data_IF_008544165881
#
_entry.id   IF_008544165881
#
_cell.length_a   1.000
_cell.length_b   1.000
_cell.length_c   1.000
_cell.angle_alpha   90.00
_cell.angle_beta   90.00
_cell.angle_gamma   90.00
#
_symmetry.space_group_name_H-M   'P 1'
#
loop_
_entity.id
_entity.type
_entity.pdbx_description
1 polymer ?
#
# COMPACT_ATOMS: atom_id res chain seq x y z
N UNK A 1 14.38 30.26 -10.45
CA UNK A 1 14.67 28.61 -10.46
C UNK A 1 13.67 28.08 -10.55
N UNK A 2 13.07 27.17 -11.65
CA UNK A 2 11.61 26.40 -11.42
C UNK A 2 13.02 25.33 -10.99
N UNK A 3 12.23 24.83 -9.50
CA UNK A 3 11.72 23.92 -8.87
C UNK A 3 11.44 22.65 -9.26
N UNK A 4 12.21 21.61 -9.79
CA UNK A 4 11.71 20.59 -9.97
C UNK A 4 11.34 20.06 -9.05
N UNK A 5 10.37 19.11 -9.18
CA UNK A 5 9.19 18.24 -8.51
C UNK A 5 10.13 17.27 -8.70
N UNK A 6 9.92 16.27 -7.75
CA UNK A 6 10.22 14.68 -7.63
C UNK A 6 9.53 13.80 -8.30
N UNK A 7 9.78 12.53 -9.32
CA UNK A 7 9.43 11.76 -9.81
C UNK A 7 9.02 11.27 -9.15
N UNK A 8 9.28 10.83 -8.40
CA UNK A 8 9.05 9.87 -7.23
C UNK A 8 8.77 10.23 -6.07
N UNK A 9 7.26 10.00 -5.15
CA UNK A 9 7.23 10.60 -3.61
C UNK A 9 6.78 9.47 -2.94
N UNK A 10 7.51 8.81 -2.02
CA UNK A 10 6.90 7.73 -0.97
C UNK A 10 6.49 8.52 0.65
N UNK A 11 5.05 8.27 1.05
CA UNK A 11 4.98 8.42 1.94
C UNK A 11 4.35 7.44 3.14
N UNK A 12 5.09 7.84 4.42
CA UNK A 12 4.61 6.98 5.77
C UNK A 12 3.90 7.51 5.80
N UNK A 13 2.44 6.87 5.85
CA UNK A 13 1.11 6.74 6.92
C UNK A 13 1.30 6.99 8.22
N UNK A 14 1.31 7.78 8.93
CA UNK A 14 1.63 7.58 10.36
C UNK A 14 0.28 8.75 10.97
N UNK A 15 0.08 8.39 11.94
CA UNK A 15 -0.63 9.79 13.29
C UNK A 15 -2.07 9.34 13.05
N UNK A 16 -2.77 8.42 12.27
CA UNK A 16 -4.30 8.12 12.21
C UNK A 16 -4.79 8.02 12.43
N UNK A 17 -4.20 6.58 13.86
CA UNK A 17 -4.77 6.36 15.24
C UNK A 17 -4.93 7.66 15.79
N UNK A 18 -3.83 8.04 16.53
CA UNK A 18 -3.47 9.25 17.50
C UNK A 18 -4.69 10.49 16.62
N UNK A 19 -4.52 10.76 15.55
CA UNK A 19 -5.89 11.84 15.71
C UNK A 19 -6.88 11.64 15.73
N UNK A 20 -7.28 10.19 15.62
CA UNK A 20 -8.43 10.29 15.85
C UNK A 20 -8.82 9.73 17.65
N UNK A 21 -7.95 9.37 18.02
CA UNK A 21 -8.19 9.26 19.85
C UNK A 21 -7.77 10.42 20.54
N UNK A 22 -7.01 11.43 20.24
CA UNK A 22 -6.88 12.78 20.41
C UNK A 22 -8.62 13.82 20.16
N UNK A 23 -9.40 12.67 19.40
CA UNK A 23 -10.68 13.60 19.64
C UNK A 23 -12.00 12.30 20.23
N UNK A 24 -11.00 12.15 21.07
CA UNK A 24 -12.22 10.39 21.35
C UNK A 24 -12.77 9.69 20.50
N UNK A 25 -11.80 9.91 19.57
CA UNK A 25 -12.63 8.68 18.22
C UNK A 25 -12.04 7.09 18.86
N UNK A 26 -12.67 5.91 17.86
CA UNK A 26 -12.14 4.79 17.90
C UNK A 26 -11.03 5.17 17.12
N UNK A 27 -9.78 4.33 16.77
CA UNK A 27 -8.65 4.40 16.36
C UNK A 27 -8.98 4.21 14.96
N UNK A 28 -9.45 3.51 14.59
CA UNK A 28 -10.41 3.09 12.61
C UNK A 28 -11.19 3.76 11.98
N UNK A 29 -11.39 5.05 12.93
CA UNK A 29 -11.96 6.35 12.40
C UNK A 29 -10.95 7.10 11.86
N UNK A 30 -9.74 7.18 12.36
CA UNK A 30 -8.65 7.57 11.74
C UNK A 30 -7.81 6.73 10.68
N UNK A 31 -7.98 5.60 10.64
CA UNK A 31 -7.54 5.09 9.50
C UNK A 31 -8.22 4.89 8.21
N UNK A 32 -9.63 5.18 8.70
CA UNK A 32 -10.81 5.50 7.67
C UNK A 32 -10.83 6.60 6.34
N UNK A 33 -10.46 7.86 7.88
CA UNK A 33 -9.69 9.09 6.77
C UNK A 33 -8.75 9.41 6.33
N UNK A 34 -7.70 8.73 6.83
CA UNK A 34 -5.92 7.97 6.33
C UNK A 34 -6.50 7.49 4.55
N UNK A 35 -7.00 6.99 4.32
CA UNK A 35 -7.78 6.14 3.43
C UNK A 35 -8.57 7.01 2.13
N UNK A 36 -9.18 7.83 2.99
CA UNK A 36 -9.88 9.07 2.12
C UNK A 36 -8.87 10.20 1.46
N UNK A 37 -7.73 10.32 2.24
CA UNK A 37 -7.03 11.36 2.01
C UNK A 37 -5.99 10.88 0.84
N UNK A 38 -5.57 9.25 0.61
CA UNK A 38 -5.12 8.85 0.00
C UNK A 38 -5.89 8.98 -1.77
N UNK A 39 -6.98 8.94 -1.43
CA UNK A 39 -7.87 9.21 -2.58
C UNK A 39 -7.52 10.25 -3.34
N UNK A 40 -7.43 11.34 -2.59
CA UNK A 40 -7.32 12.88 -3.08
C UNK A 40 -6.12 12.63 -3.38
N UNK A 41 -5.15 12.48 -2.87
CA UNK A 41 -3.32 12.66 -3.08
C UNK A 41 -3.30 11.60 -4.50
N UNK A 42 -3.49 10.50 -4.43
CA UNK A 42 -3.55 9.17 -6.07
C UNK A 42 -3.93 9.97 -6.84
N UNK A 43 -4.97 10.67 -6.70
CA UNK A 43 -5.15 11.73 -7.93
C UNK A 43 -4.90 12.72 -8.11
N UNK A 44 -4.24 13.88 -7.29
CA UNK A 44 -3.57 15.00 -7.67
C UNK A 44 -2.01 14.50 -8.32
N UNK A 45 -1.56 13.38 -7.93
CA UNK A 45 -0.49 13.32 -7.70
C UNK A 45 0.18 13.39 -9.15
N UNK A 46 -0.34 12.94 -10.42
CA UNK A 46 -0.07 12.83 -11.80
C UNK A 46 -0.28 14.08 -12.79
N UNK A 47 -1.05 15.28 -11.79
CA UNK A 47 -1.22 16.58 -12.25
C UNK A 47 -0.11 17.41 -11.74
N UNK A 48 0.24 16.63 -10.72
CA UNK A 48 1.64 17.64 -9.79
C UNK A 48 3.21 16.72 -10.66
N UNK A 49 2.96 15.93 -11.95
CA UNK A 49 4.16 15.59 -12.40
C UNK A 49 4.89 14.43 -11.72
N UNK A 50 4.10 13.91 -10.67
CA UNK A 50 4.59 12.62 -10.07
C UNK A 50 4.62 11.27 -10.65
N UNK A 51 5.34 10.46 -11.13
CA UNK A 51 5.14 9.35 -12.04
C UNK A 51 5.10 8.34 -11.11
N UNK A 52 5.21 8.30 -10.58
CA UNK A 52 5.69 6.99 -8.71
C UNK A 52 5.30 7.49 -7.56
N UNK A 53 4.40 6.87 -6.87
CA UNK A 53 3.88 7.06 -5.57
C UNK A 53 3.87 5.62 -4.58
N UNK A 54 4.82 5.77 -3.84
CA UNK A 54 4.87 4.49 -2.69
C UNK A 54 3.89 4.80 -1.40
N UNK A 55 3.08 3.98 -1.19
CA UNK A 55 2.53 4.29 0.20
C UNK A 55 2.78 3.47 0.98
N UNK A 56 3.11 3.38 2.46
CA UNK A 56 2.94 2.59 3.13
C UNK A 56 2.10 1.96 3.93
N UNK A 57 1.65 1.34 3.72
CA UNK A 57 0.11 1.35 4.63
C UNK A 57 0.54 0.61 5.57
N UNK A 58 0.73 -0.51 5.96
CA UNK A 58 0.84 -1.15 6.85
C UNK A 58 2.25 -2.13 6.71
N UNK A 59 3.10 -2.28 8.07
CA UNK A 59 4.04 -2.69 8.23
C UNK A 59 4.26 -4.14 9.05
N UNK A 60 5.35 -4.53 8.57
CA UNK A 60 5.40 -6.16 9.87
C UNK A 60 5.39 -5.72 10.80
N UNK A 61 5.88 -4.91 11.90
CA UNK A 61 5.62 -4.43 13.26
C UNK A 61 4.38 -4.48 13.85
N UNK A 62 3.35 -3.80 12.78
CA UNK A 62 1.58 -3.56 13.09
C UNK A 62 1.35 -4.95 13.27
N UNK A 63 1.46 -5.95 13.25
CA UNK A 63 0.90 -7.60 13.39
C UNK A 63 0.79 -7.30 14.99
N UNK A 64 1.85 -6.41 15.74
CA UNK A 64 1.73 -6.47 17.01
C UNK A 64 0.60 -5.73 17.44
N UNK A 65 -0.39 -4.75 17.11
CA UNK A 65 -1.60 -3.77 17.06
C UNK A 65 -2.65 -5.20 17.73
N UNK A 66 -3.97 -4.49 18.39
CA UNK A 66 -4.45 -5.38 18.65
C UNK A 66 -5.15 -6.18 17.29
N UNK A 67 -5.88 -7.19 17.89
CA UNK A 67 -6.27 -8.53 16.55
C UNK A 67 -7.46 -7.23 15.86
N UNK A 68 -8.17 -6.65 16.64
CA UNK A 68 -9.76 -6.15 16.46
C UNK A 68 -8.83 -4.70 15.43
N UNK A 69 -7.83 -3.88 15.54
CA UNK A 69 -7.10 -3.34 14.78
C UNK A 69 -6.82 -3.57 13.54
N UNK A 70 -5.79 -4.97 13.32
CA UNK A 70 -5.35 -5.37 12.54
C UNK A 70 -6.76 -6.05 11.55
N UNK A 71 -7.46 -6.34 11.56
CA UNK A 71 -8.56 -7.00 11.29
C UNK A 71 -9.59 -5.66 10.51
N UNK A 72 -9.65 -4.66 11.40
CA UNK A 72 -10.35 -3.68 11.02
C UNK A 72 -9.53 -2.91 9.55
N UNK A 73 -7.93 -3.13 9.85
CA UNK A 73 -7.33 -2.13 8.95
C UNK A 73 -7.30 -3.14 7.38
N UNK A 74 -7.19 -4.65 7.82
CA UNK A 74 -7.31 -4.85 6.68
C UNK A 74 -8.60 -5.01 5.89
N UNK A 75 -9.68 -5.20 6.70
CA UNK A 75 -11.09 -4.28 6.22
C UNK A 75 -11.22 -3.06 5.22
N UNK A 76 -10.02 -2.21 5.76
CA UNK A 76 -10.13 -1.11 5.32
C UNK A 76 -9.66 -1.20 3.54
N UNK A 77 -8.51 -2.05 3.79
CA UNK A 77 -7.76 -2.29 2.66
C UNK A 77 -8.70 -2.90 1.20
N UNK A 78 -9.51 -4.05 1.86
CA UNK A 78 -10.25 -5.15 0.86
C UNK A 78 -11.58 -3.98 -0.04
N UNK A 79 -11.89 -2.78 1.28
CA UNK A 79 -12.88 -2.16 0.66
C UNK A 79 -12.29 -0.76 -0.11
N UNK A 80 -11.02 -0.36 0.08
CA UNK A 80 -10.34 0.15 -0.82
C UNK A 80 -9.85 -0.46 -1.95
N UNK A 81 -9.60 -1.26 -2.54
CA UNK A 81 -9.56 -1.88 -3.67
C UNK A 81 -10.92 -2.08 -4.06
N UNK A 82 -12.11 -2.87 -3.67
CA UNK A 82 -12.83 -2.89 -4.23
C UNK A 82 -13.77 -2.24 -4.66
N UNK A 83 -13.55 -0.79 -3.92
CA UNK A 83 -14.46 0.72 -4.41
C UNK A 83 -13.56 1.67 -5.42
N UNK A 84 -12.16 0.87 -5.53
CA UNK A 84 -11.00 2.67 -6.37
C UNK A 84 -10.49 1.62 -7.23
N UNK A 85 -10.76 0.23 -7.32
CA UNK A 85 -10.12 -0.42 -8.54
C UNK A 85 -10.74 0.13 -10.19
N UNK A 86 -12.22 0.34 -10.07
CA UNK A 86 -12.64 1.02 -11.62
C UNK A 86 -12.01 2.35 -12.01
N UNK A 87 -12.06 2.90 -10.48
CA UNK A 87 -11.33 4.51 -10.74
C UNK A 87 -9.89 4.71 -11.06
N UNK A 88 -9.23 3.75 -10.35
CA UNK A 88 -8.10 3.66 -10.66
C UNK A 88 -7.58 3.29 -12.58
N UNK A 89 -8.41 2.20 -12.61
CA UNK A 89 -8.11 1.76 -14.36
C UNK A 89 -8.22 3.09 -15.04
N UNK A 90 -9.54 3.17 -14.80
CA UNK A 90 -10.24 4.71 -15.84
C UNK A 90 -9.20 5.76 -15.31
N UNK A 91 -8.68 6.08 -13.98
CA UNK A 91 -7.91 7.17 -14.49
C UNK A 91 -6.10 7.35 -15.00
N UNK A 92 -6.32 5.74 -15.62
CA UNK A 92 -4.43 5.43 -15.87
C UNK A 92 -3.47 4.99 -15.12
N UNK A 93 -4.20 4.67 -13.85
CA UNK A 93 -3.03 4.50 -12.62
C UNK A 93 -2.60 2.71 -12.97
N UNK A 94 -1.55 2.59 -12.98
CA UNK A 94 -1.05 1.02 -12.46
C UNK A 94 -0.77 0.72 -10.96
N UNK A 95 -1.29 0.05 -10.57
CA UNK A 95 -1.28 -0.35 -9.24
C UNK A 95 -0.54 -1.46 -8.87
N UNK A 96 0.66 -1.43 -7.89
CA UNK A 96 1.02 -2.48 -7.01
C UNK A 96 1.26 -2.85 -6.00
N UNK A 97 1.49 -3.98 -5.74
CA UNK A 97 1.76 -4.57 -3.81
C UNK A 97 3.49 -5.31 -3.82
N UNK A 98 3.69 -4.83 -2.98
CA UNK A 98 5.34 -5.38 -2.32
C UNK A 98 4.64 -5.46 -0.74
N UNK A 99 5.74 -6.65 -0.20
CA UNK A 99 6.12 -7.26 0.95
C UNK A 99 5.40 -8.20 0.81
N UNK A 100 5.19 -9.39 2.25
CA UNK A 100 5.05 -10.39 1.97
C UNK A 100 3.52 -10.90 2.16
N UNK A 101 2.56 -11.53 0.91
CA UNK A 101 1.45 -11.70 1.01
C UNK A 101 0.98 -12.64 1.94
N UNK A 102 1.85 -13.90 1.89
CA UNK A 102 1.82 -14.95 2.47
C UNK A 102 0.83 -14.85 4.22
N UNK A 103 0.99 -13.98 5.00
CA UNK A 103 -0.11 -13.34 5.63
C UNK A 103 -1.23 -13.08 5.78
N UNK A 104 -1.98 -12.77 4.59
CA UNK A 104 -3.07 -11.69 4.39
C UNK A 104 -3.91 -12.70 4.00
N UNK A 105 -5.26 -12.81 4.37
CA UNK A 105 -6.26 -13.87 3.96
C UNK A 105 -6.32 -13.82 2.64
N UNK A 106 -6.44 -15.03 2.28
CA UNK A 106 -6.53 -15.47 0.45
C UNK A 106 -7.57 -14.73 0.00
N UNK A 107 -8.35 -13.70 0.38
CA UNK A 107 -9.40 -13.29 -0.67
C UNK A 107 -9.13 -12.04 -0.85
N UNK A 108 -8.07 -11.34 -0.20
CA UNK A 108 -7.81 -9.88 -0.02
C UNK A 108 -6.19 -10.01 -1.37
N UNK A 109 -5.23 -11.39 -1.11
CA UNK A 109 -4.46 -11.53 -2.18
C UNK A 109 -5.00 -11.64 -3.52
N UNK A 110 -6.03 -12.35 -3.28
CA UNK A 110 -6.97 -12.10 -4.90
C UNK A 110 -7.22 -11.24 -5.35
N UNK A 111 -7.76 -10.72 -4.36
CA UNK A 111 -8.06 -8.78 -4.85
C UNK A 111 -6.78 -8.16 -5.19
N UNK A 112 -5.89 -8.46 -4.41
CA UNK A 112 -4.65 -7.52 -5.25
C UNK A 112 -4.18 -8.11 -6.30
N UNK A 113 -3.82 -9.57 -6.66
CA UNK A 113 -3.26 -9.85 -7.68
C UNK A 113 -4.68 -9.40 -8.94
N UNK A 114 -5.15 -8.76 -8.35
CA UNK A 114 -6.63 -8.93 -9.79
C UNK A 114 -6.37 -7.30 -10.23
N UNK A 115 -6.51 -6.51 -9.03
CA UNK A 115 -6.07 -5.36 -9.43
C UNK A 115 -4.68 -4.95 -10.08
N UNK A 116 -3.89 -5.81 -10.08
CA UNK A 116 -2.36 -6.09 -10.69
C UNK A 116 -2.50 -6.02 -11.92
N UNK A 117 -2.98 -7.21 -12.25
CA UNK A 117 -3.38 -7.32 -13.47
C UNK A 117 -3.91 -6.83 -14.73
N UNK A 118 -5.40 -6.46 -14.04
CA UNK A 118 -6.04 -5.14 -14.68
C UNK A 118 -5.23 -4.00 -14.95
N UNK A 119 -3.93 -3.27 -14.20
CA UNK A 119 -4.07 -2.17 -14.40
C UNK A 119 -2.50 -2.60 -14.73
N UNK A 120 -2.14 -3.41 -15.38
CA UNK A 120 -0.68 -3.54 -15.96
C UNK A 120 -0.34 -2.94 -16.97
N UNK A 121 -0.75 -2.76 -17.89
CA UNK A 121 -0.48 -2.05 -19.08
C UNK A 121 -0.71 -0.32 -18.77
N UNK A 122 -1.27 0.40 -17.44
CA UNK A 122 -1.37 1.62 -17.34
C UNK A 122 -0.21 2.37 -16.78
N UNK A 123 0.27 3.42 -17.08
CA UNK A 123 1.80 4.14 -17.07
C UNK A 123 1.28 5.74 -16.58
N UNK A 124 0.60 6.41 -16.64
CA UNK A 124 0.01 8.12 -16.03
C UNK A 124 0.34 7.78 -14.47
N UNK A 125 0.19 7.10 -13.92
CA UNK A 125 0.68 6.81 -12.46
C UNK A 125 0.52 5.75 -11.96
N UNK A 126 2.36 5.40 -11.42
CA UNK A 126 2.55 4.03 -10.81
C UNK A 126 2.80 4.37 -9.31
N UNK A 127 1.15 3.29 -8.57
CA UNK A 127 1.15 3.59 -7.22
C UNK A 127 1.89 2.11 -6.72
N UNK A 128 2.07 2.41 -5.83
CA UNK A 128 3.09 1.01 -5.38
C UNK A 128 2.36 1.07 -3.97
N UNK A 129 2.07 -0.07 -3.47
CA UNK A 129 1.14 0.09 -1.96
C UNK A 129 2.13 -0.83 -1.14
N UNK A 130 2.73 -0.95 -0.07
CA UNK A 130 3.43 -1.45 1.19
C UNK A 130 2.68 -2.21 2.22
N UNK A 131 2.48 -3.44 1.80
CA UNK A 131 1.47 -3.97 3.09
C UNK A 131 2.40 -5.18 3.44
N UNK A 132 2.20 -5.43 4.50
CA UNK A 132 3.32 -6.41 5.45
C UNK A 132 4.44 -6.11 4.73
N UNK A 133 5.23 -5.16 4.93
CA UNK A 133 6.35 -4.60 4.78
C UNK A 133 7.31 -4.43 5.58
N UNK A 134 8.54 -5.07 5.72
CA UNK A 134 9.68 -4.23 6.72
C UNK A 134 10.71 -3.97 5.63
N UNK A 135 11.29 -3.05 5.56
CA UNK A 135 12.14 -3.08 4.46
C UNK A 135 14.09 -4.12 5.33
N UNK A 136 14.32 -4.40 6.40
CA UNK A 136 15.25 -5.16 7.32
C UNK A 136 14.51 -6.66 6.95
N UNK A 137 13.08 -7.06 6.89
CA UNK A 137 12.86 -7.97 6.40
C UNK A 137 13.00 -8.32 5.37
N UNK A 138 12.19 -8.00 4.09
CA UNK A 138 12.65 -8.16 2.72
C UNK A 138 13.76 -8.37 2.34
N UNK A 139 15.23 -7.72 2.80
CA UNK A 139 16.33 -8.24 2.66
C UNK A 139 16.93 -9.37 3.19
N UNK A 140 15.86 -9.84 3.95
CA UNK A 140 16.75 -11.41 4.97
C UNK A 140 15.67 -12.44 4.06
N UNK A 141 14.80 -12.10 3.75
CA UNK A 141 13.74 -12.78 2.99
C UNK A 141 14.53 -13.10 1.32
N UNK A 142 15.11 -11.87 0.70
CA UNK A 142 15.65 -11.95 -0.40
C UNK A 142 17.23 -12.65 -0.49
N UNK A 143 17.86 -12.76 0.72
CA UNK A 143 19.28 -13.44 1.17
C UNK A 143 18.83 -14.72 0.75
N UNK A 144 17.87 -15.37 1.89
CA UNK A 144 16.68 -16.61 2.08
C UNK A 144 17.01 -17.44 0.46
N UNK A 145 16.18 -16.82 -0.12
CA UNK A 145 15.97 -17.17 -1.71
C UNK A 145 16.96 -17.43 -2.71
N UNK A 146 18.03 -16.36 -2.54
CA UNK A 146 18.97 -16.43 -3.40
C UNK A 146 19.51 -17.74 -2.39
N UNK A 147 20.02 -18.13 -1.65
CA UNK A 147 20.81 -18.99 -0.90
C UNK A 147 19.73 -20.33 -1.40
N UNK A 148 19.12 -20.53 -1.29
CA UNK A 148 17.91 -21.70 -1.38
C UNK A 148 18.24 -22.05 -2.99
N UNK A 149 18.05 -21.29 -3.57
CA UNK A 149 18.12 -21.21 -5.38
C UNK A 149 19.51 -21.18 -5.08
N UNK A 150 20.87 -21.40 -4.77
CA UNK A 150 21.95 -21.69 -5.05
C UNK A 150 22.33 -23.00 -4.52
N UNK A 151 21.64 -23.19 -3.56
CA UNK A 151 21.74 -24.98 -3.05
C UNK A 151 20.76 -25.31 -3.72
N UNK A 152 20.06 -25.29 -5.05
CA UNK A 152 19.49 -25.72 -5.89
C UNK A 152 20.31 -26.16 -7.36
N UNK A 153 21.04 -25.29 -7.37
CA UNK A 153 22.00 -25.63 -8.23
C UNK A 153 21.56 -24.05 -9.81
N UNK A 154 20.18 -22.95 -9.10
CA UNK A 154 19.67 -22.19 -9.95
C UNK A 154 20.34 -21.58 -9.91
#
# INVERSE_FOLDING_TARGET
MSATLPRHVAIIMDGNGRWATNRGWARLVGHRKGAERVREIVRAAPDLGIRWLTLYAFSTENWKRSTEEVLGLMAIFARYIEREADRLAKAGVRMRFIGDRSRLDPKLQRMMAGIEARTAGLDRLNLTVAINYGGRDEIVRAVRKIAEAAAQGI
#
